data_IF_656345423919
#
_entry.id   IF_656345423919
#
_cell.length_a   1.000
_cell.length_b   1.000
_cell.length_c   1.000
_cell.angle_alpha   90.00
_cell.angle_beta   90.00
_cell.angle_gamma   90.00
#
_symmetry.space_group_name_H-M   'P 1'
#
loop_
_entity.id
_entity.type
_entity.pdbx_description
1 polymer ?
#
# COMPACT_ATOMS: atom_id res chain seq x y z
N UNK A 1 24.41 -17.90 22.01
CA UNK A 1 25.31 -18.66 21.95
C UNK A 1 25.81 -19.71 20.63
N UNK A 2 26.51 -19.63 20.21
CA UNK A 2 27.45 -20.68 19.27
C UNK A 2 27.39 -20.27 18.14
N UNK A 3 28.36 -19.62 17.31
CA UNK A 3 29.20 -19.80 16.21
C UNK A 3 29.42 -21.16 15.49
N UNK A 4 29.29 -21.40 14.28
CA UNK A 4 29.93 -22.30 13.80
C UNK A 4 30.05 -21.74 11.80
N UNK A 5 31.25 -21.57 12.02
CA UNK A 5 31.91 -21.26 10.57
C UNK A 5 32.33 -22.81 9.76
N UNK A 6 32.26 -22.81 8.26
CA UNK A 6 32.76 -23.92 7.82
C UNK A 6 33.62 -23.12 6.80
N UNK A 7 34.66 -23.31 7.14
CA UNK A 7 36.07 -23.12 5.93
C UNK A 7 35.57 -24.27 4.67
N UNK A 8 35.42 -23.97 3.27
CA UNK A 8 35.63 -25.38 2.22
C UNK A 8 37.32 -24.47 1.30
N UNK A 9 37.51 -25.68 1.04
CA UNK A 9 39.26 -25.74 0.39
C UNK A 9 39.06 -25.19 -1.05
N UNK A 10 40.15 -25.12 -0.86
CA UNK A 10 40.88 -24.85 -2.59
C UNK A 10 41.34 -25.73 -3.43
N UNK A 11 41.14 -25.93 -4.75
CA UNK A 11 41.91 -26.98 -5.70
C UNK A 11 42.13 -26.56 -6.80
N UNK A 12 43.25 -26.36 -7.31
CA UNK A 12 43.81 -25.55 -8.42
C UNK A 12 43.62 -27.02 -9.56
N UNK A 13 43.75 -26.31 -10.67
CA UNK A 13 43.92 -27.07 -11.88
C UNK A 13 44.61 -25.89 -13.36
N UNK A 14 45.89 -26.09 -13.27
CA UNK A 14 46.64 -26.15 -15.02
C UNK A 14 46.35 -25.21 -15.67
N UNK A 15 47.58 -24.47 -16.09
CA UNK A 15 47.44 -23.49 -17.17
C UNK A 15 47.52 -24.43 -18.69
N UNK A 16 47.04 -23.46 -19.77
CA UNK A 16 47.62 -23.84 -21.22
C UNK A 16 47.16 -22.41 -21.85
N UNK A 17 48.94 -21.95 -22.50
CA UNK A 17 48.66 -20.75 -22.76
C UNK A 17 48.21 -21.14 -24.49
N UNK A 18 47.75 -20.04 -25.34
CA UNK A 18 47.81 -19.70 -26.48
C UNK A 18 47.84 -18.10 -26.34
N UNK A 19 48.56 -17.17 -26.93
CA UNK A 19 48.49 -15.85 -27.24
C UNK A 19 47.73 -15.11 -28.19
N UNK A 20 47.49 -13.79 -27.90
CA UNK A 20 46.62 -13.22 -28.70
C UNK A 20 46.39 -12.08 -27.92
N UNK A 21 46.97 -11.18 -28.36
CA UNK A 21 46.47 -9.32 -28.10
C UNK A 21 45.36 -9.20 -28.00
N UNK A 22 44.59 -9.32 -26.66
CA UNK A 22 43.74 -9.08 -26.27
C UNK A 22 43.63 -8.11 -24.32
N UNK A 23 43.24 -7.22 -24.16
CA UNK A 23 42.97 -6.30 -22.91
C UNK A 23 42.99 -7.23 -21.93
N UNK A 24 43.91 -7.35 -21.13
CA UNK A 24 43.68 -8.35 -19.50
C UNK A 24 42.48 -8.14 -18.77
N UNK A 25 41.25 -9.13 -18.60
CA UNK A 25 39.85 -8.89 -17.88
C UNK A 25 40.77 -8.38 -16.58
N UNK A 26 41.19 -8.28 -15.90
CA UNK A 26 41.89 -6.89 -15.00
C UNK A 26 41.66 -5.37 -15.68
N UNK A 27 41.76 -5.13 -16.89
CA UNK A 27 41.61 -3.83 -17.26
C UNK A 27 40.00 -3.49 -17.31
N UNK A 28 39.17 -4.47 -17.31
CA UNK A 28 38.11 -4.35 -17.86
C UNK A 28 37.23 -4.31 -15.87
N UNK A 29 37.72 -5.03 -15.04
CA UNK A 29 37.46 -4.57 -14.03
C UNK A 29 37.83 -3.46 -13.32
N UNK A 30 39.09 -3.22 -13.84
CA UNK A 30 39.36 -1.84 -13.21
C UNK A 30 38.34 -0.46 -13.65
N UNK A 31 37.97 -0.75 -15.50
CA UNK A 31 37.04 0.10 -15.50
C UNK A 31 35.56 0.19 -14.95
N UNK A 32 35.47 -1.02 -14.77
CA UNK A 32 33.76 -1.08 -14.11
C UNK A 32 33.86 -0.70 -12.80
N UNK A 33 34.74 -0.79 -12.08
CA UNK A 33 35.03 -0.54 -11.00
C UNK A 33 34.71 1.14 -10.76
N UNK A 34 35.68 1.53 -11.39
CA UNK A 34 35.88 3.49 -11.49
C UNK A 34 34.29 4.00 -12.25
N UNK A 35 34.14 2.95 -12.81
CA UNK A 35 32.60 3.88 -13.37
C UNK A 35 31.23 3.71 -12.38
N UNK A 36 32.12 2.51 -10.92
CA UNK A 36 30.44 2.52 -9.80
C UNK A 36 31.26 3.44 -8.61
N UNK A 37 32.34 4.10 -8.59
CA UNK A 37 32.85 5.10 -7.87
C UNK A 37 32.01 6.43 -7.40
N UNK A 38 30.87 6.85 -8.25
CA UNK A 38 30.16 8.23 -8.32
C UNK A 38 29.06 8.34 -8.10
N UNK A 39 28.05 7.75 -7.69
CA UNK A 39 27.01 7.50 -6.78
C UNK A 39 26.96 8.12 -5.96
N UNK A 40 27.08 9.00 -4.97
CA UNK A 40 26.82 9.84 -4.39
C UNK A 40 25.58 9.30 -3.98
N UNK A 41 25.29 8.37 -2.61
CA UNK A 41 24.04 8.43 -1.87
C UNK A 41 23.25 9.59 -1.83
N UNK A 42 22.45 10.46 -1.73
CA UNK A 42 21.51 11.35 -1.56
C UNK A 42 21.35 11.13 -0.10
N UNK A 43 21.95 11.68 0.68
CA UNK A 43 21.84 11.63 2.11
C UNK A 43 19.95 12.62 2.45
N UNK A 44 19.65 11.65 3.02
CA UNK A 44 18.16 12.74 3.28
C UNK A 44 18.34 12.70 5.22
N UNK A 45 17.87 14.18 5.50
CA UNK A 45 17.22 14.53 6.77
C UNK A 45 16.01 14.92 6.79
N UNK A 46 15.55 14.64 8.12
CA UNK A 46 14.62 15.20 8.53
C UNK A 46 14.34 16.66 8.78
N UNK A 47 13.38 17.13 8.17
CA UNK A 47 13.40 18.69 9.14
C UNK A 47 12.91 19.33 10.16
N UNK A 48 11.67 18.35 10.21
CA UNK A 48 10.45 18.27 11.12
C UNK A 48 10.57 17.35 11.89
N UNK A 49 11.99 16.33 12.74
CA UNK A 49 12.11 15.56 13.51
C UNK A 49 11.44 15.58 14.59
N UNK A 50 11.39 16.71 15.43
CA UNK A 50 10.96 17.26 16.78
C UNK A 50 9.35 16.63 17.14
N UNK A 51 8.40 17.74 15.98
CA UNK A 51 7.30 17.27 15.57
C UNK A 51 6.38 15.81 15.16
N UNK A 52 7.37 15.56 14.37
CA UNK A 52 6.92 13.97 13.62
C UNK A 52 7.48 12.98 15.41
N UNK A 53 8.53 12.84 15.86
CA UNK A 53 8.93 12.30 17.39
C UNK A 53 7.90 12.39 17.63
N UNK A 54 6.95 13.48 18.62
CA UNK A 54 5.87 13.43 18.95
C UNK A 54 4.46 13.17 18.87
N UNK A 55 4.39 12.98 17.43
CA UNK A 55 3.25 12.33 16.56
C UNK A 55 3.55 10.84 16.55
N UNK A 56 4.83 10.27 16.54
CA UNK A 56 5.26 8.97 16.79
C UNK A 56 4.62 8.78 17.95
N UNK A 57 5.04 9.01 19.09
CA UNK A 57 4.93 8.93 20.45
C UNK A 57 3.23 9.06 20.55
N UNK A 58 2.76 10.24 19.72
CA UNK A 58 1.19 9.70 20.11
C UNK A 58 0.44 8.50 19.40
N UNK A 59 0.76 8.10 18.36
CA UNK A 59 0.97 7.08 17.61
C UNK A 59 -0.05 5.69 18.90
N UNK A 60 0.68 5.54 19.76
CA UNK A 60 0.57 4.54 21.31
C UNK A 60 -0.30 5.51 22.31
N UNK A 61 -1.21 6.19 22.02
CA UNK A 61 -1.65 7.04 23.02
C UNK A 61 -3.38 6.11 22.87
N UNK A 62 -4.02 5.78 24.03
CA UNK A 62 -5.29 5.04 24.09
C UNK A 62 -5.80 6.57 23.80
N UNK A 63 -6.16 7.43 24.54
CA UNK A 63 -6.98 8.24 23.91
C UNK A 63 -7.35 8.75 22.37
N UNK A 64 -6.53 8.63 21.99
CA UNK A 64 -6.16 8.50 20.74
C UNK A 64 -7.84 7.16 19.94
N UNK A 65 -7.84 6.68 20.50
CA UNK A 65 -9.08 5.17 20.51
C UNK A 65 -9.79 4.97 20.93
N UNK A 66 -9.78 5.80 22.10
CA UNK A 66 -10.94 5.69 23.18
C UNK A 66 -11.41 7.39 23.02
N UNK A 67 -12.32 7.88 22.71
CA UNK A 67 -13.18 8.84 22.86
C UNK A 67 -13.71 9.17 24.51
N UNK A 68 -13.53 10.11 24.99
CA UNK A 68 -13.84 10.89 25.93
C UNK A 68 -15.58 10.26 26.23
N UNK A 69 -16.56 10.58 25.20
CA UNK A 69 -17.90 10.95 25.27
C UNK A 69 -18.40 8.97 24.74
N UNK A 70 -17.66 7.79 24.72
CA UNK A 70 -17.23 6.25 24.24
C UNK A 70 -18.97 6.32 25.24
N UNK A 71 -19.05 6.41 26.32
CA UNK A 71 -20.45 6.26 27.18
C UNK A 71 -21.80 6.36 25.86
N UNK A 72 -21.58 7.79 25.52
CA UNK A 72 -22.76 8.11 24.60
C UNK A 72 -23.50 7.34 23.21
N UNK A 73 -22.31 6.39 22.99
CA UNK A 73 -22.51 5.75 21.76
C UNK A 73 -22.26 4.47 21.77
N UNK A 74 -21.68 3.92 22.92
CA UNK A 74 -21.22 2.26 22.93
C UNK A 74 -21.90 1.52 22.65
N UNK A 75 -23.17 1.82 22.99
CA UNK A 75 -24.97 0.61 23.08
C UNK A 75 -25.61 1.30 21.03
N UNK A 76 -25.91 0.13 21.22
CA UNK A 76 -26.80 0.37 19.93
C UNK A 76 -27.45 0.56 20.21
N UNK A 77 -29.13 0.83 19.15
CA UNK A 77 -30.44 0.91 19.20
C UNK A 77 -31.25 -0.49 18.81
N UNK A 78 -32.07 -0.23 18.86
CA UNK A 78 -32.92 -1.68 18.51
C UNK A 78 -32.70 -3.25 19.06
N UNK A 79 -32.01 -4.19 18.30
CA UNK A 79 -31.99 -5.25 18.48
C UNK A 79 -30.44 -5.65 18.67
N UNK A 80 -29.63 -4.72 17.98
CA UNK A 80 -28.10 -4.16 18.66
C UNK A 80 -27.92 -3.98 20.06
N UNK A 81 -27.29 -4.98 20.54
CA UNK A 81 -26.87 -4.45 22.12
C UNK A 81 -25.75 -3.15 21.93
N UNK A 82 -25.11 -3.57 21.03
CA UNK A 82 -23.17 -2.35 20.65
C UNK A 82 -23.91 -1.89 19.44
N UNK A 83 -23.21 -0.49 19.43
CA UNK A 83 -23.29 0.35 18.18
C UNK A 83 -22.22 -0.44 16.94
N UNK A 84 -22.26 0.45 15.41
CA UNK A 84 -21.65 -0.15 14.55
C UNK A 84 -20.18 0.23 15.08
N UNK A 85 -19.67 1.71 16.03
CA UNK A 85 -18.62 2.52 16.17
C UNK A 85 -17.93 1.87 17.28
N UNK A 86 -19.07 0.94 18.00
CA UNK A 86 -18.07 0.30 18.98
C UNK A 86 -18.07 -1.38 19.15
N UNK A 87 -18.25 -1.64 17.82
CA UNK A 87 -17.99 -2.95 16.81
C UNK A 87 -16.53 -2.20 16.25
N UNK A 88 -16.42 -1.23 15.60
CA UNK A 88 -14.93 -1.08 15.23
C UNK A 88 -13.93 -0.40 15.93
N UNK A 89 -14.73 0.31 17.10
CA UNK A 89 -13.27 0.47 18.23
C UNK A 89 -12.83 -1.27 18.29
N UNK A 90 -13.60 -2.21 18.50
CA UNK A 90 -12.98 -3.38 18.82
C UNK A 90 -12.12 -3.77 18.04
N UNK A 91 -12.81 -3.91 16.86
CA UNK A 91 -11.80 -4.45 15.31
C UNK A 91 -10.34 -3.21 15.14
N UNK A 92 -10.41 -2.33 15.48
CA UNK A 92 -9.30 -1.27 15.84
C UNK A 92 -8.19 -1.98 16.56
N UNK A 93 -8.21 -2.26 17.89
CA UNK A 93 -7.46 -2.66 19.06
C UNK A 93 -7.17 -4.10 18.11
N UNK A 94 -8.15 -5.16 17.97
CA UNK A 94 -8.09 -6.34 17.24
C UNK A 94 -6.77 -6.13 16.29
N UNK A 95 -6.88 -4.86 15.16
CA UNK A 95 -5.76 -4.83 14.12
C UNK A 95 -4.64 -3.94 15.15
N UNK A 96 -4.47 -2.72 15.50
CA UNK A 96 -3.10 -2.36 16.01
C UNK A 96 -2.16 -3.19 17.19
N UNK A 97 -2.95 -4.18 17.62
CA UNK A 97 -2.31 -4.67 18.51
C UNK A 97 -1.96 -6.45 18.11
N UNK A 98 -2.92 -6.68 17.01
CA UNK A 98 -2.45 -7.93 16.13
C UNK A 98 -3.24 -8.99 17.09
N UNK A 99 -4.94 -9.15 17.86
CA UNK A 99 -4.52 -9.51 18.22
C UNK A 99 -5.57 -10.74 17.85
N UNK A 100 -5.95 -11.49 17.99
CA UNK A 100 -7.17 -12.58 17.84
C UNK A 100 -8.38 -11.99 18.68
N UNK A 101 -9.56 -12.59 18.04
CA UNK A 101 -10.74 -12.19 18.70
C UNK A 101 -10.94 -12.31 20.05
N UNK A 102 -11.00 -13.26 20.63
CA UNK A 102 -11.15 -13.67 21.93
C UNK A 102 -9.72 -12.78 22.50
N UNK A 103 -8.78 -12.84 22.63
CA UNK A 103 -7.49 -11.77 23.62
C UNK A 103 -8.53 -10.18 23.49
N UNK A 104 -8.75 -9.94 22.13
CA UNK A 104 -9.28 -8.95 21.78
C UNK A 104 -10.14 -8.25 22.99
N UNK A 105 -11.40 -9.07 23.11
CA UNK A 105 -12.28 -9.21 24.11
C UNK A 105 -11.86 -9.10 25.54
N UNK A 106 -11.14 -9.70 25.55
CA UNK A 106 -10.75 -9.76 27.24
C UNK A 106 -9.46 -8.53 27.39
N UNK A 107 -8.47 -7.96 26.61
CA UNK A 107 -7.81 -6.60 26.40
C UNK A 107 -8.79 -5.71 26.62
N UNK A 108 -9.96 -5.25 25.93
CA UNK A 108 -10.80 -4.33 26.05
C UNK A 108 -11.56 -4.15 27.19
N UNK A 109 -11.84 -5.47 27.84
CA UNK A 109 -12.57 -5.69 29.57
C UNK A 109 -11.40 -4.97 30.28
N UNK A 110 -10.21 -5.55 30.13
CA UNK A 110 -8.96 -5.54 31.16
C UNK A 110 -8.96 -3.99 31.29
N UNK A 111 -9.17 -3.24 29.59
CA UNK A 111 -8.55 -1.78 29.75
C UNK A 111 -9.95 -0.79 30.34
N UNK A 112 -11.13 -1.25 30.14
CA UNK A 112 -11.75 -0.84 30.91
C UNK A 112 -12.16 -0.75 32.19
N UNK A 113 -11.74 -2.02 32.99
CA UNK A 113 -12.09 -2.26 34.68
C UNK A 113 -10.59 -1.34 34.79
N UNK A 114 -9.34 -0.90 34.12
CA UNK A 114 -8.27 0.03 34.64
C UNK A 114 -9.04 1.60 34.62
N UNK A 115 -9.39 1.78 33.45
CA UNK A 115 -9.85 3.40 33.39
C UNK A 115 -11.12 3.47 33.79
N UNK A 116 -11.57 2.33 34.77
CA UNK A 116 -13.08 2.51 35.38
C UNK A 116 -14.09 3.04 34.22
N UNK A 117 -14.34 2.61 33.30
CA UNK A 117 -15.49 2.86 31.92
C UNK A 117 -16.32 1.55 32.53
N UNK A 118 -18.05 2.00 33.22
CA UNK A 118 -18.54 1.35 33.31
C UNK A 118 -19.55 0.74 31.90
N UNK A 119 -18.82 0.38 30.90
CA UNK A 119 -19.28 -0.55 29.64
C UNK A 119 -18.60 -1.74 29.71
N UNK A 120 -19.93 -3.00 29.43
CA UNK A 120 -19.80 -4.41 29.20
C UNK A 120 -19.06 -4.02 27.77
N UNK A 121 -18.68 -5.23 27.42
CA UNK A 121 -17.55 -5.60 26.06
C UNK A 121 -18.03 -6.51 25.58
N UNK A 122 -18.42 -6.56 24.32
CA UNK A 122 -18.71 -7.26 23.16
C UNK A 122 -18.02 -8.71 23.18
N UNK A 123 -18.72 -9.71 22.90
CA UNK A 123 -17.96 -11.25 23.06
C UNK A 123 -17.81 -11.45 21.77
N UNK A 124 -16.35 -12.02 21.85
CA UNK A 124 -15.82 -12.02 20.22
C UNK A 124 -16.44 -12.92 19.01
N UNK A 125 -18.15 -13.74 19.14
CA UNK A 125 -19.01 -13.87 18.58
C UNK A 125 -19.72 -13.28 17.69
N UNK A 126 -20.04 -11.62 19.09
CA UNK A 126 -20.73 -10.52 18.46
C UNK A 126 -19.84 -9.94 17.74
N UNK A 127 -18.10 -9.78 17.41
CA UNK A 127 -17.45 -8.97 16.88
C UNK A 127 -17.25 -9.22 14.91
N UNK A 128 -16.91 -10.93 15.51
CA UNK A 128 -16.83 -11.73 14.38
C UNK A 128 -17.92 -11.48 13.15
N UNK A 129 -19.32 -11.99 14.14
CA UNK A 129 -20.70 -11.58 13.36
C UNK A 129 -21.40 -10.13 12.62
N UNK A 130 -20.94 -9.24 13.29
CA UNK A 130 -20.86 -7.70 13.27
C UNK A 130 -20.12 -7.26 12.51
N UNK A 131 -18.70 -7.90 12.45
CA UNK A 131 -17.80 -7.41 11.08
C UNK A 131 -18.45 -7.68 10.19
N UNK A 132 -18.55 -8.43 9.50
CA UNK A 132 -19.82 -8.58 7.87
C UNK A 132 -20.33 -7.03 7.58
N UNK A 133 -21.55 -6.29 8.84
CA UNK A 133 -22.40 -6.30 8.11
C UNK A 133 -21.85 -4.38 8.52
N UNK A 134 -20.95 -4.19 9.10
CA UNK A 134 -20.69 -3.09 9.42
C UNK A 134 -20.07 -2.15 8.27
N UNK A 135 -20.04 -1.96 7.23
CA UNK A 135 -20.22 -1.04 6.01
C UNK A 135 -18.83 -0.02 6.45
N UNK A 136 -18.16 -0.73 7.07
CA UNK A 136 -16.83 0.77 7.17
C UNK A 136 -16.07 1.73 6.92
N UNK A 137 -16.72 3.24 6.61
CA UNK A 137 -16.00 4.03 5.81
C UNK A 137 -15.01 4.29 5.61
N UNK A 138 -14.19 4.42 4.72
CA UNK A 138 -13.02 4.95 5.01
C UNK A 138 -12.47 6.58 5.15
N UNK A 139 -11.85 7.12 6.28
CA UNK A 139 -11.99 8.40 7.07
C UNK A 139 -11.05 9.63 5.94
N UNK A 140 -11.78 10.18 5.18
CA UNK A 140 -10.64 11.00 4.46
C UNK A 140 -10.64 12.16 4.89
N UNK A 141 -9.62 13.44 4.89
CA UNK A 141 -10.12 14.96 5.09
C UNK A 141 -10.63 15.51 3.48
N UNK A 142 -11.63 16.04 3.72
CA UNK A 142 -12.42 17.04 2.12
C UNK A 142 -11.07 18.01 1.70
N UNK A 143 -11.24 17.79 0.45
CA UNK A 143 -10.55 18.25 -0.80
C UNK A 143 -11.18 19.42 -1.72
N UNK A 144 -10.74 20.15 -2.21
CA UNK A 144 -11.24 21.02 -3.35
C UNK A 144 -10.76 20.04 -4.94
N UNK A 145 -9.80 19.44 -4.94
CA UNK A 145 -9.06 18.76 -5.79
C UNK A 145 -7.89 18.15 -5.10
N UNK A 146 -7.96 16.77 -6.00
CA UNK A 146 -6.91 15.99 -5.09
C UNK A 146 -5.86 15.25 -6.70
N UNK A 147 -4.85 14.74 -6.38
CA UNK A 147 -4.04 13.51 -6.98
C UNK A 147 -4.54 12.36 -6.84
N UNK A 148 -4.06 10.90 -7.67
CA UNK A 148 -4.70 9.90 -7.42
C UNK A 148 -3.22 9.07 -7.54
N UNK A 149 -2.49 8.19 -6.63
CA UNK A 149 -1.80 7.58 -6.94
C UNK A 149 -1.80 6.39 -6.72
N UNK A 150 -2.14 5.37 -7.53
CA UNK A 150 -2.33 3.64 -7.67
C UNK A 150 -1.43 2.95 -7.29
N UNK A 151 -1.83 2.07 -6.46
CA UNK A 151 -0.98 0.83 -6.41
C UNK A 151 -1.85 -0.36 -5.50
N UNK A 152 -1.56 -2.01 -6.69
CA UNK A 152 -1.84 -3.22 -5.63
C UNK A 152 -1.02 -3.99 -4.82
N UNK A 153 -1.37 -4.49 -4.19
CA UNK A 153 0.13 -5.40 -2.94
C UNK A 153 -1.24 -6.62 -2.67
N UNK A 154 -0.69 -7.87 -2.54
CA UNK A 154 -1.22 -8.75 -2.25
C UNK A 154 -1.48 -9.00 -0.73
N UNK A 155 -2.51 -9.38 -0.29
CA UNK A 155 -2.78 -9.99 0.62
C UNK A 155 -3.11 -11.35 1.53
N UNK A 156 -2.55 -12.44 2.06
CA UNK A 156 -2.77 -13.85 2.15
C UNK A 156 -3.85 -13.98 3.23
N UNK A 157 -4.95 -14.67 2.98
CA UNK A 157 -6.30 -14.90 3.99
C UNK A 157 -5.86 -15.68 4.79
N UNK A 158 -6.18 -15.60 6.37
CA UNK A 158 -5.97 -16.83 7.37
C UNK A 158 -6.16 -17.64 6.81
N UNK A 159 -5.73 -18.98 6.86
CA UNK A 159 -7.07 -20.46 6.91
C UNK A 159 -5.78 -21.66 6.39
N UNK A 160 -4.95 -21.80 4.83
CA UNK A 160 -4.49 -23.25 5.14
C UNK A 160 -2.95 -22.81 5.22
N UNK A 161 -2.00 -23.51 5.88
CA UNK A 161 -0.60 -23.76 6.14
C UNK A 161 0.29 -24.00 5.08
N UNK A 162 1.21 -23.30 4.52
CA UNK A 162 2.21 -23.77 3.78
C UNK A 162 2.38 -24.98 3.62
N UNK A 163 2.50 -25.33 4.79
CA UNK A 163 2.88 -26.72 5.52
C UNK A 163 1.27 -28.10 4.54
N UNK A 164 0.16 -27.65 4.62
CA UNK A 164 -0.84 -27.99 3.99
C UNK A 164 -0.67 -28.34 2.47
N UNK A 165 -0.35 -26.81 1.74
CA UNK A 165 0.11 -27.23 0.49
C UNK A 165 0.97 -28.00 -0.35
N UNK A 166 2.29 -28.02 0.57
CA UNK A 166 3.62 -28.73 0.34
C UNK A 166 3.28 -30.05 0.35
N UNK A 167 2.27 -30.63 1.66
CA UNK A 167 2.00 -31.99 1.89
C UNK A 167 1.19 -32.32 1.44
N UNK A 168 -0.14 -32.02 0.71
CA UNK A 168 -1.29 -32.20 -0.03
C UNK A 168 -1.77 -31.84 -1.75
N UNK A 169 -0.57 -31.50 -2.18
CA UNK A 169 -0.43 -30.56 -3.81
C UNK A 169 -1.03 -29.69 -3.76
N UNK A 170 -1.37 -29.82 -5.04
CA UNK A 170 -1.87 -28.40 -5.68
C UNK A 170 -3.54 -27.95 -5.92
N UNK A 171 -4.31 -29.18 -5.02
CA UNK A 171 -5.77 -28.77 -4.98
C UNK A 171 -6.00 -27.90 -3.45
N UNK A 172 -5.33 -27.38 -2.62
CA UNK A 172 -5.36 -26.90 -1.80
C UNK A 172 -4.58 -25.05 -1.61
N UNK A 173 -5.40 -24.50 -2.81
CA UNK A 173 -4.38 -23.15 -3.33
C UNK A 173 -4.29 -22.25 -1.93
N UNK A 174 -3.58 -21.38 -1.70
CA UNK A 174 -3.58 -20.42 -1.17
C UNK A 174 -4.17 -19.63 -1.88
N UNK A 175 -5.60 -19.11 -0.74
CA UNK A 175 -6.09 -17.92 -0.82
C UNK A 175 -5.15 -16.62 -0.88
N UNK A 176 -5.37 -15.49 -1.87
CA UNK A 176 -4.64 -14.07 -1.76
C UNK A 176 -5.95 -13.40 -2.03
N UNK A 177 -5.59 -12.41 -1.65
CA UNK A 177 -6.45 -11.01 -2.04
C UNK A 177 -5.96 -9.92 -2.63
N UNK A 178 -6.32 -9.31 -3.66
CA UNK A 178 -5.41 -8.23 -3.89
C UNK A 178 -5.89 -7.00 -2.79
N UNK A 179 -5.19 -5.94 -2.47
CA UNK A 179 -5.33 -4.99 -1.96
C UNK A 179 -4.92 -3.56 -2.80
N UNK A 180 -5.96 -2.75 -3.38
CA UNK A 180 -5.54 -1.97 -4.55
C UNK A 180 -5.89 -0.77 -3.91
N UNK A 181 -5.39 0.27 -3.47
CA UNK A 181 -4.61 1.31 -2.42
C UNK A 181 -4.35 2.76 -3.31
N UNK A 182 -5.10 3.64 -3.72
CA UNK A 182 -5.13 4.90 -3.83
C UNK A 182 -4.81 6.00 -2.90
N UNK A 183 -3.61 6.26 -3.27
CA UNK A 183 -3.27 8.04 -1.65
C UNK A 183 -3.26 8.76 -2.98
N UNK A 184 -3.18 9.91 -2.40
CA UNK A 184 -2.76 11.27 -2.68
C UNK A 184 -1.36 11.66 -2.80
N UNK A 185 -0.76 12.62 -3.17
CA UNK A 185 0.90 13.07 -2.84
C UNK A 185 1.30 13.60 -2.13
N UNK A 186 -0.14 13.96 -0.84
CA UNK A 186 0.50 13.83 0.82
C UNK A 186 1.13 12.88 1.43
N UNK A 187 0.26 11.64 0.55
CA UNK A 187 0.36 9.97 1.47
C UNK A 187 -0.78 9.96 2.15
N UNK A 188 -2.06 10.45 1.98
CA UNK A 188 -3.28 10.25 2.69
C UNK A 188 -3.97 9.17 1.50
N UNK A 189 -4.67 7.93 2.26
CA UNK A 189 -5.33 7.05 1.42
C UNK A 189 -7.09 7.76 1.54
N UNK A 190 -7.08 7.85 -0.02
CA UNK A 190 -8.38 8.20 -0.52
C UNK A 190 -8.81 6.81 -0.89
N UNK A 191 -8.47 6.08 -1.48
CA UNK A 191 -9.72 5.02 -1.96
C UNK A 191 -8.43 3.25 -1.82
N UNK A 192 -9.92 2.59 -1.46
CA UNK A 192 -8.98 1.34 -1.19
C UNK A 192 -10.36 0.23 -1.84
N UNK A 193 -9.76 -0.49 -2.45
CA UNK A 193 -10.69 -2.14 -2.85
C UNK A 193 -10.04 -3.32 -2.61
N UNK A 194 -11.00 -4.19 -2.53
CA UNK A 194 -10.23 -5.93 -2.17
C UNK A 194 -10.96 -6.10 -3.11
N UNK A 195 -9.65 -7.08 -4.19
CA UNK A 195 -10.72 -8.26 -4.80
C UNK A 195 -10.01 -9.60 -5.24
N UNK A 196 -10.40 -10.41 -5.71
CA UNK A 196 -9.55 -12.06 -6.01
C UNK A 196 -7.96 -11.43 -6.53
N UNK A 197 -7.12 -12.60 -6.39
CA UNK A 197 -5.79 -12.33 -6.65
C UNK A 197 -5.68 -12.45 -8.46
N UNK A 198 -6.70 -13.29 -9.09
CA UNK A 198 -7.12 -13.60 -10.37
C UNK A 198 -7.40 -12.27 -11.19
N UNK A 199 -8.19 -11.14 -10.48
CA UNK A 199 -8.35 -9.81 -11.35
C UNK A 199 -7.01 -8.29 -11.77
N UNK A 200 -7.33 -8.31 -12.53
CA UNK A 200 -6.23 -7.57 -13.41
C UNK A 200 -6.19 -6.44 -12.34
N UNK A 201 -5.11 -5.61 -12.36
CA UNK A 201 -4.77 -4.07 -11.39
C UNK A 201 -5.80 -3.19 -11.93
N UNK A 202 -5.71 -3.35 -13.17
CA UNK A 202 -6.76 -2.02 -13.91
C UNK A 202 -8.01 -2.03 -13.97
N UNK A 203 -8.85 -3.33 -13.38
CA UNK A 203 -10.36 -3.31 -13.66
C UNK A 203 -11.06 -2.84 -12.78
N UNK A 204 -10.64 -2.37 -11.32
CA UNK A 204 -11.36 -2.35 -9.73
C UNK A 204 -11.48 -0.19 -10.31
N UNK A 205 -10.54 0.20 -11.07
CA UNK A 205 -10.30 1.68 -11.24
C UNK A 205 -11.67 2.44 -11.00
N UNK A 206 -12.80 2.10 -12.09
CA UNK A 206 -14.09 2.56 -11.47
C UNK A 206 -14.52 2.88 -9.96
N UNK A 207 -14.21 1.57 -9.13
CA UNK A 207 -14.72 1.46 -7.58
C UNK A 207 -13.83 1.79 -7.09
N UNK A 208 -12.65 2.54 -7.53
CA UNK A 208 -11.68 3.53 -6.87
C UNK A 208 -12.36 4.93 -7.14
N UNK A 209 -12.47 5.31 -8.12
CA UNK A 209 -12.90 6.57 -8.27
C UNK A 209 -13.93 7.12 -7.72
N UNK A 210 -14.56 6.04 -7.63
CA UNK A 210 -16.17 6.72 -7.02
C UNK A 210 -16.47 6.46 -6.24
N UNK A 211 -14.88 6.20 -4.61
CA UNK A 211 -15.20 6.47 -3.62
C UNK A 211 -14.34 7.89 -3.25
N UNK A 212 -13.79 8.80 -4.22
CA UNK A 212 -12.97 10.31 -4.18
C UNK A 212 -14.04 11.09 -4.75
N UNK A 213 -14.30 11.54 -4.01
CA UNK A 213 -15.56 13.29 -4.08
C UNK A 213 -15.18 14.39 -4.86
N UNK A 214 -13.38 14.65 -4.21
CA UNK A 214 -12.46 15.43 -4.71
C UNK A 214 -12.42 15.26 -6.48
N UNK A 215 -12.66 16.16 -7.28
CA UNK A 215 -11.86 15.93 -9.04
C UNK A 215 -10.48 15.43 -8.57
N UNK A 216 -10.55 14.80 -9.50
CA UNK A 216 -9.03 14.21 -9.88
C UNK A 216 -8.05 14.55 -11.16
N UNK A 217 -7.14 15.53 -10.76
CA UNK A 217 -6.29 16.17 -11.54
C UNK A 217 -5.23 15.16 -12.26
N UNK A 218 -4.52 14.61 -11.43
CA UNK A 218 -3.55 14.10 -11.82
C UNK A 218 -3.71 12.38 -11.40
N UNK A 219 -3.19 11.57 -12.52
CA UNK A 219 -3.75 9.90 -12.04
C UNK A 219 -2.04 9.43 -12.14
N UNK A 220 -1.76 8.23 -10.97
CA UNK A 220 -0.45 7.83 -11.02
C UNK A 220 -0.30 6.44 -10.96
N UNK A 221 0.27 5.46 -11.70
CA UNK A 221 -0.04 4.26 -12.08
C UNK A 221 1.26 3.48 -12.57
N UNK A 222 1.36 1.96 -12.41
CA UNK A 222 2.16 1.74 -13.32
C UNK A 222 1.81 0.81 -14.06
N UNK A 223 2.94 0.23 -14.89
CA UNK A 223 2.41 -0.16 -16.76
C UNK A 223 1.34 -0.96 -16.98
N UNK A 224 0.63 -1.61 -15.34
CA UNK A 224 -0.26 -2.36 -15.71
C UNK A 224 -1.44 -1.47 -16.04
N UNK A 225 -1.83 -0.23 -15.45
CA UNK A 225 -2.47 0.92 -16.06
C UNK A 225 -2.41 1.32 -17.40
N UNK A 226 -1.52 0.67 -17.97
CA UNK A 226 -1.46 1.38 -19.29
C UNK A 226 -2.32 -0.06 -20.37
N UNK A 227 -4.12 0.64 -20.11
CA UNK A 227 -4.57 0.00 -20.68
C UNK A 227 -6.08 0.75 -20.94
N UNK A 228 -6.52 0.45 -22.52
CA UNK A 228 -7.63 1.94 -22.71
C UNK A 228 -8.31 2.14 -22.44
N UNK A 229 -8.96 1.27 -21.22
CA UNK A 229 -10.48 1.29 -20.27
C UNK A 229 -9.98 2.34 -19.42
N UNK A 230 -8.29 1.81 -18.55
CA UNK A 230 -8.09 2.97 -17.74
C UNK A 230 -8.32 4.18 -18.41
N UNK A 231 -7.59 4.38 -18.88
CA UNK A 231 -8.03 5.94 -20.16
C UNK A 231 -9.02 6.17 -20.17
N UNK A 232 -9.95 6.18 -20.85
CA UNK A 232 -11.19 6.34 -21.37
C UNK A 232 -11.98 6.44 -19.73
N UNK A 233 -11.85 5.50 -18.68
CA UNK A 233 -12.78 5.97 -17.15
C UNK A 233 -11.87 7.35 -16.50
N UNK A 234 -10.82 7.00 -17.14
CA UNK A 234 -9.83 8.49 -15.71
C UNK A 234 -10.53 10.01 -16.86
N UNK A 235 -10.33 9.68 -18.02
CA UNK A 235 -10.96 10.91 -18.44
C UNK A 235 -12.64 10.93 -18.78
N UNK A 236 -13.15 9.94 -18.64
CA UNK A 236 -14.94 10.39 -18.00
C UNK A 236 -14.70 10.69 -17.00
N UNK A 237 -13.92 11.11 -15.77
CA UNK A 237 -13.81 11.33 -14.42
C UNK A 237 -13.24 12.57 -14.83
N UNK A 238 -13.01 13.54 -15.78
CA UNK A 238 -12.18 14.28 -15.83
C UNK A 238 -9.99 14.63 -15.71
N UNK A 239 -9.99 13.84 -15.56
CA UNK A 239 -8.33 13.67 -15.19
C UNK A 239 -8.04 14.40 -16.37
N UNK A 240 -7.18 14.67 -16.05
CA UNK A 240 -6.18 15.75 -16.96
C UNK A 240 -4.67 15.29 -17.26
N UNK A 241 -3.62 15.24 -16.02
CA UNK A 241 -2.58 14.70 -15.94
C UNK A 241 -2.35 13.19 -16.34
N UNK A 242 -1.95 12.42 -16.83
CA UNK A 242 -1.57 11.00 -16.43
C UNK A 242 -0.09 10.43 -16.99
N UNK A 243 -0.07 9.80 -15.62
CA UNK A 243 1.48 9.86 -15.44
C UNK A 243 1.46 8.30 -15.00
N UNK A 244 1.46 7.47 -16.51
CA UNK A 244 1.61 5.85 -16.47
C UNK A 244 2.69 5.73 -17.67
N UNK A 245 3.85 5.09 -17.49
CA UNK A 245 4.58 4.40 -18.48
C UNK A 245 4.00 3.51 -19.72
N UNK A 246 3.45 4.27 -20.63
CA UNK A 246 3.54 3.11 -21.98
C UNK A 246 4.36 1.51 -21.88
N UNK A 247 3.35 0.91 -22.50
CA UNK A 247 4.24 -0.50 -22.74
C UNK A 247 5.06 -0.48 -23.34
N UNK A 248 6.34 -1.20 -23.37
CA UNK A 248 7.54 -1.13 -24.48
C UNK A 248 6.93 -1.25 -25.57
N UNK A 249 6.37 -2.26 -26.13
CA UNK A 249 5.56 -2.24 -27.51
C UNK A 249 4.81 -1.30 -27.63
N UNK A 250 4.18 -0.52 -27.12
CA UNK A 250 3.00 0.49 -27.21
C UNK A 250 3.51 1.02 -28.83
N UNK A 251 2.21 1.34 -29.34
CA UNK A 251 1.98 2.14 -30.37
C UNK A 251 1.40 2.89 -30.55
N UNK A 252 1.65 4.09 -31.26
CA UNK A 252 0.86 5.63 -30.98
C UNK A 252 -0.44 4.82 -32.27
N UNK A 253 -1.53 5.16 -31.53
CA UNK A 253 -2.63 5.28 -31.76
C UNK A 253 -3.39 6.52 -33.06
N UNK A 254 -3.37 7.92 -32.36
CA UNK A 254 -3.49 8.99 -33.36
C UNK A 254 -2.28 9.50 -34.02
N UNK A 255 -2.14 9.39 -34.89
CA UNK A 255 -1.27 9.79 -35.60
C UNK A 255 -1.32 11.99 -35.73
N UNK A 256 -0.37 12.85 -35.75
CA UNK A 256 -0.47 14.14 -36.16
C UNK A 256 -1.70 14.80 -37.31
N UNK A 257 -1.99 14.24 -37.65
CA UNK A 257 -3.43 14.59 -38.88
C UNK A 257 -4.68 15.16 -38.56
N UNK A 258 -4.36 14.27 -37.32
CA UNK A 258 -6.02 14.29 -36.60
C UNK A 258 -6.08 15.60 -35.93
N UNK A 259 -7.34 16.27 -36.26
CA UNK A 259 -7.73 17.40 -35.44
C UNK A 259 -8.10 18.02 -34.57
N UNK A 260 -8.17 16.11 -33.73
CA UNK A 260 -8.19 16.04 -32.72
C UNK A 260 -7.51 16.67 -30.80
N UNK A 261 -7.80 16.59 -30.20
CA UNK A 261 -6.89 16.38 -28.97
C UNK A 261 -6.20 15.25 -28.56
N UNK A 262 -4.72 15.26 -28.60
CA UNK A 262 -4.03 14.39 -28.54
C UNK A 262 -4.10 12.96 -27.69
N UNK A 263 -4.31 12.00 -27.75
CA UNK A 263 -4.82 11.04 -26.67
C UNK A 263 -3.58 11.14 -25.71
N UNK A 264 -3.86 10.96 -24.35
CA UNK A 264 -2.54 10.76 -23.44
C UNK A 264 -1.76 9.91 -23.43
N UNK A 265 -2.37 8.54 -23.45
CA UNK A 265 -1.14 7.40 -24.21
C UNK A 265 -0.33 8.25 -25.07
N UNK A 266 -0.99 8.63 -25.99
CA UNK A 266 0.31 8.85 -27.12
C UNK A 266 1.26 9.96 -26.89
N UNK A 267 0.47 10.86 -25.97
CA UNK A 267 1.64 12.31 -25.54
C UNK A 267 2.56 11.35 -24.65
N UNK A 268 2.38 10.47 -23.97
CA UNK A 268 3.77 9.94 -22.88
C UNK A 268 4.18 9.31 -23.90
N UNK A 269 3.63 8.45 -25.04
CA UNK A 269 4.46 8.12 -25.75
C UNK A 269 5.23 8.38 -26.60
N UNK A 270 4.69 10.08 -27.15
CA UNK A 270 5.92 10.57 -28.25
C UNK A 270 6.58 11.43 -27.32
N UNK A 271 6.62 12.02 -25.87
CA UNK A 271 7.48 12.65 -25.06
C UNK A 271 8.67 11.54 -24.99
N UNK A 272 8.12 10.01 -24.30
CA UNK A 272 9.32 8.92 -24.46
C UNK A 272 10.12 8.36 -25.65
N UNK A 273 9.55 8.80 -27.14
CA UNK A 273 10.35 9.04 -28.50
C UNK A 273 11.22 10.19 -28.42
N UNK A 274 10.67 11.24 -28.25
CA UNK A 274 11.77 12.09 -28.04
C UNK A 274 12.81 12.54 -27.38
N UNK A 275 12.65 12.02 -26.21
CA UNK A 275 14.07 11.31 -25.26
C UNK A 275 14.37 10.18 -24.61
N UNK A 276 13.91 10.32 -23.18
CA UNK A 276 14.29 8.45 -23.15
C UNK A 276 12.92 8.19 -21.78
N UNK A 277 12.42 7.27 -22.09
CA UNK A 277 11.44 6.93 -20.81
C UNK A 277 12.45 6.84 -18.99
N UNK A 278 13.71 7.31 -19.37
CA UNK A 278 14.23 7.31 -17.87
C UNK A 278 13.86 9.37 -17.40
N UNK A 279 14.20 9.65 -18.97
CA UNK A 279 14.42 11.28 -19.41
C UNK A 279 12.55 12.00 -18.60
N UNK A 280 11.61 11.04 -19.21
CA UNK A 280 10.15 10.77 -19.16
C UNK A 280 9.43 11.04 -17.93
N UNK A 281 10.05 9.91 -16.74
CA UNK A 281 10.41 9.91 -15.54
C UNK A 281 10.06 10.45 -14.69
N UNK A 282 11.41 11.48 -14.86
CA UNK A 282 11.96 12.71 -13.85
C UNK A 282 11.09 13.92 -14.65
N UNK A 283 10.81 13.90 -15.97
CA UNK A 283 9.78 15.01 -16.01
C UNK A 283 8.41 15.09 -16.00
N UNK A 284 8.06 13.66 -15.82
CA UNK A 284 6.47 13.84 -15.74
C UNK A 284 6.10 13.64 -14.38
N UNK A 285 7.01 13.82 -13.70
CA UNK A 285 6.51 13.63 -11.78
C UNK A 285 6.29 12.11 -11.47
N UNK A 286 6.79 11.20 -12.21
CA UNK A 286 6.38 9.89 -12.36
C UNK A 286 6.69 8.96 -10.81
N UNK A 287 7.86 10.03 -10.65
CA UNK A 287 8.48 9.00 -9.03
C UNK A 287 7.67 9.39 -7.92
N UNK A 288 6.39 10.56 -7.69
CA UNK A 288 5.40 10.83 -6.69
C UNK A 288 5.36 9.08 -6.51
N UNK A 289 4.80 8.09 -7.69
CA UNK A 289 4.17 6.77 -7.63
C UNK A 289 4.81 5.76 -6.26
N UNK A 290 6.14 6.04 -6.06
CA UNK A 290 6.89 5.49 -4.71
C UNK A 290 5.98 6.49 -3.37
N UNK A 291 5.46 6.53 -3.35
CA UNK A 291 4.58 7.14 -1.80
C UNK A 291 3.80 5.80 -2.23
N UNK A 292 3.21 5.04 -2.95
CA UNK A 292 1.91 4.00 -2.81
C UNK A 292 3.11 2.90 -2.38
N UNK A 293 3.87 2.85 -3.18
CA UNK A 293 5.24 2.02 -2.34
C UNK A 293 5.51 1.62 -0.98
N UNK A 294 5.41 3.16 -0.44
CA UNK A 294 5.45 3.83 1.07
C UNK A 294 4.43 3.34 1.92
N UNK A 295 3.31 3.42 1.34
CA UNK A 295 2.16 3.10 1.53
C UNK A 295 1.99 1.62 2.02
N UNK A 296 1.46 0.64 1.17
CA UNK A 296 2.08 -0.40 0.87
C UNK A 296 3.17 -1.31 2.23
N UNK A 297 3.76 -0.23 1.85
CA UNK A 297 5.33 -1.08 3.15
C UNK A 297 4.77 -0.79 4.79
N UNK A 298 4.12 0.54 5.32
CA UNK A 298 3.80 1.19 6.11
C UNK A 298 2.54 0.02 6.63
N UNK A 299 1.75 -0.60 5.78
CA UNK A 299 0.38 -1.31 6.16
C UNK A 299 1.09 -2.44 6.25
N UNK A 300 1.88 -3.26 5.87
CA UNK A 300 2.53 -4.20 5.88
C UNK A 300 3.32 -4.32 7.18
N UNK A 301 4.09 -3.29 7.38
CA UNK A 301 4.55 -3.26 8.48
C UNK A 301 3.75 -3.24 9.72
N UNK A 302 2.59 -2.07 9.67
CA UNK A 302 2.05 -2.19 10.89
C UNK A 302 0.82 -3.39 11.52
N UNK A 303 0.65 -3.92 10.09
CA UNK A 303 -0.83 -4.91 10.44
C UNK A 303 -0.21 -6.14 10.00
N UNK A 304 1.16 -6.67 9.10
CA UNK A 304 1.32 -8.05 8.68
C UNK A 304 0.35 -8.25 7.36
N UNK A 305 1.12 -8.99 7.40
CA UNK A 305 0.80 -9.70 5.68
C UNK A 305 -0.40 -10.47 5.67
N UNK A 306 -1.21 -10.67 6.71
CA UNK A 306 -2.57 -11.51 6.17
C UNK A 306 -3.64 -10.84 6.72
N UNK A 307 -4.92 -11.23 6.23
CA UNK A 307 -6.77 -10.76 6.46
C UNK A 307 -6.71 -12.24 7.22
N UNK A 308 -7.53 -11.46 8.82
CA UNK A 308 -7.49 -12.33 9.69
C UNK A 308 -9.39 -13.01 9.58
N UNK A 309 -9.80 -12.30 8.82
CA UNK A 309 -11.57 -12.85 8.61
C UNK A 309 -11.62 -13.67 6.99
N UNK A 310 -12.57 -14.14 7.37
CA UNK A 310 -12.96 -15.23 6.15
C UNK A 310 -13.78 -14.89 5.10
N UNK A 311 -14.98 -13.94 5.22
CA UNK A 311 -16.12 -13.61 4.03
C UNK A 311 -15.24 -12.52 3.38
N UNK A 312 -15.87 -11.98 2.11
CA UNK A 312 -15.13 -11.39 1.52
C UNK A 312 -15.40 -9.59 2.38
N UNK A 313 -16.86 -9.35 2.99
CA UNK A 313 -17.12 -8.36 3.64
C UNK A 313 -16.66 -8.41 4.84
N UNK A 314 -16.17 -8.75 5.69
CA UNK A 314 -15.17 -8.52 7.10
C UNK A 314 -13.91 -8.14 6.54
N UNK A 315 -13.16 -9.33 5.48
CA UNK A 315 -12.03 -8.80 4.78
C UNK A 315 -12.02 -7.61 4.33
N UNK A 316 -13.31 -6.54 3.54
CA UNK A 316 -13.19 -5.86 3.24
C UNK A 316 -13.11 -4.58 4.35
N UNK A 317 -14.12 -5.13 5.34
CA UNK A 317 -13.95 -3.99 6.60
C UNK A 317 -12.61 -3.57 7.26
N UNK A 318 -12.11 -4.92 7.56
CA UNK A 318 -11.07 -5.48 8.01
C UNK A 318 -9.70 -4.27 7.27
N UNK A 319 -10.02 -4.41 5.95
CA UNK A 319 -8.87 -3.48 4.98
C UNK A 319 -9.30 -2.02 5.58
N UNK A 320 -10.06 -1.35 5.57
CA UNK A 320 -10.72 -0.17 5.57
C UNK A 320 -10.50 0.50 6.85
N UNK A 321 -10.57 -0.60 8.41
CA UNK A 321 -10.07 -0.22 9.47
C UNK A 321 -9.19 -0.33 9.57
N UNK A 322 -8.05 -0.64 9.02
CA UNK A 322 -6.81 -0.90 8.55
C UNK A 322 -6.05 0.57 8.07
N UNK A 323 -6.56 0.57 6.69
CA UNK A 323 -6.58 2.15 6.01
C UNK A 323 -7.34 3.66 6.85
N UNK A 324 -8.16 3.16 7.75
CA UNK A 324 -8.52 4.43 8.48
C UNK A 324 -7.06 4.43 9.97
N UNK A 325 -6.43 3.61 10.33
CA UNK A 325 -5.60 3.82 11.13
C UNK A 325 -4.57 4.00 10.58
N UNK A 326 -3.67 3.97 9.69
CA UNK A 326 -2.96 4.52 8.75
C UNK A 326 -3.06 6.18 8.39
N UNK A 327 -4.31 6.79 8.06
CA UNK A 327 -5.16 8.23 8.08
C UNK A 327 -4.83 8.61 8.93
N UNK A 328 -5.30 7.90 10.19
CA UNK A 328 -5.24 8.50 11.70
C UNK A 328 -3.66 8.40 11.99
N UNK A 329 -2.90 7.93 11.71
CA UNK A 329 -1.19 8.43 11.73
C UNK A 329 -0.75 9.49 10.77
N UNK A 330 -0.92 9.20 9.61
CA UNK A 330 -0.82 10.40 8.72
C UNK A 330 -1.38 11.86 9.62
N UNK A 331 -2.60 11.72 10.05
CA UNK A 331 -3.24 13.45 10.26
C UNK A 331 -2.25 13.76 11.52
N UNK A 332 -1.93 12.72 12.31
CA UNK A 332 -0.57 13.08 13.73
C UNK A 332 0.51 13.43 13.11
N UNK A 333 1.04 13.11 11.85
CA UNK A 333 2.06 13.93 11.75
C UNK A 333 3.16 13.21 10.90
N UNK A 334 3.61 13.96 9.69
CA UNK A 334 4.08 12.97 9.01
C UNK A 334 5.92 13.52 8.62
N UNK A 335 7.07 12.61 8.48
CA UNK A 335 8.45 13.41 7.88
C UNK A 335 8.61 14.15 6.59
N UNK A 336 8.76 15.62 7.55
CA UNK A 336 9.51 16.01 5.84
C UNK A 336 10.77 15.88 5.97
N UNK A 337 11.50 15.63 5.22
CA UNK A 337 12.47 15.20 4.64
C UNK A 337 13.44 16.13 3.78
N UNK A 338 14.71 16.47 3.25
CA UNK A 338 15.35 17.39 2.79
C UNK A 338 16.73 16.38 2.70
N UNK A 339 17.64 16.75 1.10
CA UNK A 339 18.58 15.94 0.93
C UNK A 339 19.83 16.99 1.10
N UNK A 340 20.46 16.59 1.89
CA UNK A 340 21.76 16.98 2.22
C UNK A 340 23.16 16.38 1.01
#
# INVERSE_FOLDING_TARGET
LCCKKKLFHNKNTTKRKLGGVFGTMEDMKHTKDIIKSTKTKKKYKLKNWGEYNKALIKRGSLTLWISPDIERWWYGEGHNTYSDRAIEVMLTFKALYRLPLRATTGFVQSLFDLLHIPLSVPDYTTISRRAEDLGVILNRSPKDVTDLILDSTGAKVFGEGEWKVRKHGWSKRRVWKKLHIGIDSKGEIRAVVVTDNNIHDSTPILDILKQEDAPITDFYGDGAFDTWNVYHTLMAHGVTGFHVPPQKNAVIHMHANNKHTPYPRDVNLRAIRTSTRKQWKQNSGYHTRSLAETCMFRYKTTFGHHMSFRTDESQRNEVVIKCNILNTFHFLGTPESYVT
#
